data_IF_610382161877
#
_entry.id   IF_610382161877
#
_cell.length_a   1.000
_cell.length_b   1.000
_cell.length_c   1.000
_cell.angle_alpha   90.00
_cell.angle_beta   90.00
_cell.angle_gamma   90.00
#
_symmetry.space_group_name_H-M   'P 1'
#
loop_
_entity.id
_entity.type
_entity.pdbx_description
1 polymer ?
#
# COMPACT_ATOMS: atom_id res chain seq x y z
N UNK A 1 -28.35 -27.98 -23.98
CA UNK A 1 -28.81 -26.67 -23.35
C UNK A 1 -28.55 -25.95 -25.12
N UNK A 2 -29.43 -24.90 -25.21
CA UNK A 2 -29.25 -24.09 -26.37
C UNK A 2 -27.92 -23.37 -27.05
N UNK A 3 -27.28 -22.95 -27.78
CA UNK A 3 -26.86 -22.20 -28.29
C UNK A 3 -26.68 -20.77 -27.25
N UNK A 4 -27.66 -20.17 -27.27
CA UNK A 4 -28.39 -18.81 -26.99
C UNK A 4 -28.17 -18.94 -25.33
N UNK A 5 -28.81 -19.76 -24.65
CA UNK A 5 -28.48 -19.87 -23.35
C UNK A 5 -26.69 -20.43 -22.93
N UNK A 6 -25.77 -20.81 -23.71
CA UNK A 6 -24.82 -20.78 -23.29
C UNK A 6 -23.90 -19.97 -23.80
N UNK A 7 -24.41 -18.67 -24.52
CA UNK A 7 -23.83 -17.15 -25.12
C UNK A 7 -24.00 -16.51 -24.04
N UNK A 8 -25.31 -16.49 -23.35
CA UNK A 8 -26.18 -16.08 -22.07
C UNK A 8 -24.98 -16.21 -20.65
N UNK A 9 -24.87 -17.28 -20.40
CA UNK A 9 -24.23 -18.00 -19.00
C UNK A 9 -22.62 -18.64 -19.11
N UNK A 10 -22.08 -18.44 -20.19
CA UNK A 10 -20.68 -19.35 -20.58
C UNK A 10 -20.15 -18.66 -21.65
N UNK A 11 -20.19 -17.86 -22.22
CA UNK A 11 -19.79 -17.23 -23.57
C UNK A 11 -19.57 -15.75 -23.28
N UNK A 12 -19.98 -14.99 -22.00
CA UNK A 12 -19.59 -13.76 -21.87
C UNK A 12 -18.70 -12.85 -21.95
N UNK A 13 -17.35 -13.77 -22.00
CA UNK A 13 -16.09 -13.34 -22.16
C UNK A 13 -15.44 -13.32 -23.71
N UNK A 14 -16.59 -13.75 -24.89
CA UNK A 14 -16.44 -13.64 -26.11
C UNK A 14 -16.61 -12.01 -26.96
N UNK A 15 -15.36 -11.71 -27.67
CA UNK A 15 -15.89 -10.90 -28.16
C UNK A 15 -17.35 -10.69 -29.02
N UNK A 16 -17.94 -9.63 -29.54
CA UNK A 16 -19.50 -9.54 -30.38
C UNK A 16 -18.77 -10.40 -31.98
N UNK A 17 -17.87 -9.93 -32.64
CA UNK A 17 -17.38 -10.52 -33.78
C UNK A 17 -17.03 -12.24 -33.39
N UNK A 18 -16.41 -12.46 -32.24
CA UNK A 18 -16.07 -13.84 -32.07
C UNK A 18 -17.60 -14.76 -31.08
N UNK A 19 -18.63 -14.00 -31.21
CA UNK A 19 -19.81 -14.43 -30.91
C UNK A 19 -20.45 -14.78 -32.04
N UNK A 20 -20.77 -14.12 -33.16
CA UNK A 20 -20.96 -14.52 -34.69
C UNK A 20 -20.60 -15.32 -35.21
N UNK A 21 -18.91 -15.54 -35.11
CA UNK A 21 -18.39 -16.40 -35.59
C UNK A 21 -18.68 -18.25 -35.22
N UNK A 22 -18.90 -17.82 -33.94
CA UNK A 22 -19.76 -19.08 -33.40
C UNK A 22 -21.24 -19.29 -33.03
N UNK A 23 -22.12 -18.65 -33.67
CA UNK A 23 -22.85 -18.28 -34.38
C UNK A 23 -23.14 -19.33 -35.46
N UNK A 24 -22.57 -18.62 -36.59
CA UNK A 24 -22.15 -19.11 -38.19
C UNK A 24 -21.58 -20.21 -37.79
N UNK A 25 -20.44 -20.98 -37.08
CA UNK A 25 -19.99 -22.32 -37.27
C UNK A 25 -20.93 -23.66 -36.80
N UNK A 26 -21.85 -22.77 -35.24
CA UNK A 26 -23.23 -23.56 -34.55
C UNK A 26 -23.85 -24.18 -35.80
N UNK A 27 -24.02 -23.17 -36.83
CA UNK A 27 -25.40 -23.54 -37.86
C UNK A 27 -24.70 -24.29 -38.86
N UNK A 28 -23.47 -23.94 -39.48
CA UNK A 28 -23.09 -24.88 -40.61
C UNK A 28 -22.71 -26.57 -40.06
N UNK A 29 -21.45 -25.98 -38.67
CA UNK A 29 -20.45 -27.51 -38.66
C UNK A 29 -21.08 -28.29 -37.03
N UNK A 30 -22.11 -27.65 -36.40
CA UNK A 30 -22.78 -27.83 -35.12
C UNK A 30 -21.87 -27.82 -34.10
N UNK A 31 -22.38 -28.35 -32.67
CA UNK A 31 -21.71 -27.88 -31.36
C UNK A 31 -20.29 -28.54 -31.15
N UNK A 32 -20.20 -29.50 -32.12
CA UNK A 32 -18.72 -30.43 -31.63
C UNK A 32 -17.53 -29.26 -32.46
N UNK A 33 -17.48 -28.54 -33.23
CA UNK A 33 -16.96 -27.36 -34.12
C UNK A 33 -17.01 -26.21 -32.98
N UNK A 34 -18.21 -25.54 -32.53
CA UNK A 34 -18.03 -24.65 -31.75
C UNK A 34 -17.23 -24.97 -30.42
N UNK A 35 -17.25 -26.08 -29.85
CA UNK A 35 -16.56 -26.27 -28.53
C UNK A 35 -15.30 -26.25 -28.69
N UNK A 36 -14.68 -26.93 -29.95
CA UNK A 36 -13.62 -26.50 -30.36
C UNK A 36 -12.68 -25.65 -30.65
N UNK A 37 -13.78 -24.57 -31.35
CA UNK A 37 -13.35 -23.09 -31.30
C UNK A 37 -13.42 -22.09 -30.17
N UNK A 38 -14.23 -22.80 -29.37
CA UNK A 38 -14.38 -21.83 -28.11
C UNK A 38 -13.19 -22.10 -26.64
N UNK A 39 -12.67 -23.60 -27.42
CA UNK A 39 -11.16 -23.66 -26.39
C UNK A 39 -9.89 -23.07 -27.52
N UNK A 40 -10.23 -22.82 -28.28
CA UNK A 40 -8.92 -22.06 -29.20
C UNK A 40 -9.15 -20.50 -28.71
N UNK A 41 -10.54 -20.08 -28.69
CA UNK A 41 -10.22 -18.62 -27.82
C UNK A 41 -10.22 -18.87 -26.82
N UNK A 42 -10.30 -19.48 -26.03
CA UNK A 42 -9.93 -19.88 -24.38
C UNK A 42 -8.53 -19.46 -24.53
N UNK A 43 -7.71 -20.76 -24.99
CA UNK A 43 -6.02 -20.73 -25.09
C UNK A 43 -5.39 -19.35 -25.55
N UNK A 44 -5.88 -18.34 -26.83
CA UNK A 44 -5.75 -17.05 -26.98
C UNK A 44 -5.98 -16.11 -26.08
N UNK A 45 -6.78 -16.17 -25.22
CA UNK A 45 -7.03 -15.33 -24.07
C UNK A 45 -6.02 -14.93 -23.45
N UNK A 46 -5.80 -13.69 -22.77
CA UNK A 46 -4.65 -13.09 -21.51
C UNK A 46 -5.73 -12.51 -20.89
N UNK A 47 -4.97 -12.54 -19.34
CA UNK A 47 -5.35 -11.60 -18.60
C UNK A 47 -6.46 -11.64 -17.53
N UNK A 48 -7.37 -10.53 -17.56
CA UNK A 48 -8.52 -10.79 -16.78
C UNK A 48 -10.11 -11.41 -17.82
N UNK A 49 -9.99 -11.28 -19.52
CA UNK A 49 -10.67 -11.78 -20.22
C UNK A 49 -10.68 -13.21 -20.32
N UNK A 50 -8.60 -14.06 -20.18
CA UNK A 50 -8.58 -15.55 -19.42
C UNK A 50 -9.24 -15.78 -18.27
N UNK A 51 -9.38 -15.26 -17.20
CA UNK A 51 -9.85 -15.02 -16.08
C UNK A 51 -11.29 -15.40 -15.92
N UNK A 52 -12.20 -14.58 -16.65
CA UNK A 52 -13.50 -14.34 -16.84
C UNK A 52 -14.15 -15.94 -17.66
N UNK A 53 -13.04 -16.11 -18.62
CA UNK A 53 -13.54 -17.46 -19.92
C UNK A 53 -13.46 -18.75 -18.37
N UNK A 54 -12.05 -18.53 -17.87
CA UNK A 54 -12.27 -19.98 -17.14
C UNK A 54 -13.30 -19.78 -16.16
N UNK A 55 -13.36 -18.74 -15.52
CA UNK A 55 -14.43 -19.20 -14.13
C UNK A 55 -16.28 -19.16 -14.93
N UNK A 56 -16.36 -19.10 -16.20
CA UNK A 56 -17.86 -19.21 -17.14
C UNK A 56 -17.72 -20.67 -17.62
N UNK A 57 -16.64 -21.16 -18.12
CA UNK A 57 -16.49 -22.30 -18.63
C UNK A 57 -16.06 -23.53 -17.91
N UNK A 58 -15.81 -23.50 -16.80
CA UNK A 58 -16.08 -23.71 -15.47
C UNK A 58 -17.39 -24.63 -15.19
N UNK A 59 -18.51 -23.46 -15.04
CA UNK A 59 -20.01 -24.06 -15.17
C UNK A 59 -19.92 -24.69 -16.46
N UNK A 60 -19.75 -24.07 -17.74
CA UNK A 60 -20.54 -24.92 -18.71
C UNK A 60 -19.69 -26.73 -18.49
N UNK A 61 -18.62 -26.79 -18.27
CA UNK A 61 -18.09 -28.09 -18.21
C UNK A 61 -18.79 -29.14 -17.10
N UNK A 62 -19.50 -28.77 -16.25
CA UNK A 62 -20.61 -29.24 -15.66
C UNK A 62 -21.43 -29.83 -16.24
N UNK A 63 -22.34 -29.05 -17.29
CA UNK A 63 -23.21 -29.12 -17.70
C UNK A 63 -22.63 -30.38 -19.33
N UNK A 64 -21.65 -30.11 -19.78
CA UNK A 64 -21.24 -30.75 -20.86
C UNK A 64 -20.85 -32.04 -20.54
N UNK A 65 -19.85 -32.07 -19.59
CA UNK A 65 -19.63 -33.87 -19.04
C UNK A 65 -20.48 -35.07 -18.55
N UNK A 66 -21.52 -33.65 -17.62
CA UNK A 66 -22.78 -34.37 -17.51
C UNK A 66 -23.45 -35.21 -18.25
N UNK A 67 -23.45 -34.64 -19.59
CA UNK A 67 -24.48 -34.39 -20.60
C UNK A 67 -23.94 -36.27 -21.42
N UNK A 68 -22.30 -35.97 -21.31
CA UNK A 68 -21.54 -36.84 -22.30
C UNK A 68 -21.47 -37.99 -21.40
N UNK A 69 -21.46 -38.45 -19.89
CA UNK A 69 -21.28 -39.39 -18.99
C UNK A 69 -22.77 -40.32 -18.09
N UNK A 70 -23.69 -38.77 -18.58
CA UNK A 70 -24.84 -39.62 -18.52
C UNK A 70 -25.41 -38.75 -16.80
N UNK A 71 -26.47 -39.10 -16.81
CA UNK A 71 -27.25 -38.06 -15.79
C UNK A 71 -26.97 -38.36 -14.07
N UNK A 72 -27.08 -39.64 -14.18
CA UNK A 72 -26.80 -40.70 -12.78
C UNK A 72 -25.17 -40.53 -12.41
N UNK A 73 -24.56 -40.64 -13.68
CA UNK A 73 -23.04 -40.38 -13.40
C UNK A 73 -22.66 -39.12 -12.95
N UNK A 74 -23.04 -38.35 -13.27
CA UNK A 74 -23.19 -36.77 -12.93
C UNK A 74 -23.53 -36.82 -11.52
N UNK A 75 -24.93 -37.15 -11.42
CA UNK A 75 -25.36 -37.11 -9.86
C UNK A 75 -24.25 -37.69 -8.62
N UNK A 76 -23.54 -38.86 -8.77
CA UNK A 76 -22.09 -39.23 -8.84
C UNK A 76 -21.34 -38.25 -7.97
N UNK A 77 -21.06 -37.70 -9.40
CA UNK A 77 -20.04 -36.77 -9.34
C UNK A 77 -20.17 -35.56 -8.40
N UNK A 78 -21.77 -35.56 -8.44
CA UNK A 78 -21.85 -34.07 -7.52
C UNK A 78 -22.20 -34.90 -5.93
N UNK A 79 -22.51 -35.91 -5.86
CA UNK A 79 -22.16 -36.29 -4.44
C UNK A 79 -20.89 -36.27 -3.51
N UNK A 80 -19.62 -36.69 -4.61
CA UNK A 80 -18.93 -36.84 -4.45
C UNK A 80 -17.67 -35.69 -3.81
N UNK A 81 -18.46 -34.24 -4.66
CA UNK A 81 -17.99 -33.42 -3.92
C UNK A 81 -18.93 -32.89 -2.80
N UNK A 82 -19.92 -32.90 -2.67
CA UNK A 82 -20.41 -32.18 -1.33
C UNK A 82 -20.03 -33.38 -0.21
N UNK A 83 -19.79 -34.47 -0.88
CA UNK A 83 -18.71 -34.92 0.38
C UNK A 83 -17.59 -35.03 0.69
N UNK A 84 -16.91 -33.80 -0.35
CA UNK A 84 -15.75 -33.27 0.16
C UNK A 84 -14.71 -34.39 -0.75
N UNK A 85 -14.64 -34.48 -1.19
CA UNK A 85 -14.10 -35.80 -2.32
C UNK A 85 -13.06 -34.32 -3.19
N UNK A 86 -11.65 -35.15 -3.61
CA UNK A 86 -10.76 -33.21 -4.07
C UNK A 86 -10.78 -33.70 -5.30
N UNK A 87 -10.81 -32.30 -5.67
CA UNK A 87 -11.37 -32.31 -7.44
C UNK A 87 -10.34 -33.31 -7.82
N UNK A 88 -8.69 -34.02 -7.59
CA UNK A 88 -8.29 -35.21 -8.17
C UNK A 88 -9.24 -36.53 -8.17
N UNK A 89 -9.57 -36.80 -7.36
CA UNK A 89 -10.38 -38.27 -6.99
C UNK A 89 -11.47 -38.12 -8.01
N UNK A 90 -12.38 -36.34 -7.55
CA UNK A 90 -13.34 -36.53 -8.71
C UNK A 90 -12.71 -36.43 -10.10
N UNK A 91 -11.88 -36.28 -10.80
CA UNK A 91 -11.06 -36.55 -12.28
C UNK A 91 -10.70 -37.34 -12.73
N UNK A 92 -9.99 -38.16 -11.24
CA UNK A 92 -9.93 -39.83 -11.79
C UNK A 92 -11.49 -40.99 -11.70
N UNK A 93 -12.23 -40.51 -11.39
CA UNK A 93 -13.84 -40.63 -11.18
C UNK A 93 -14.32 -40.46 -12.52
N UNK A 94 -14.44 -39.23 -12.83
CA UNK A 94 -14.46 -38.80 -14.50
C UNK A 94 -13.96 -39.66 -15.52
N UNK A 95 -12.79 -40.18 -15.51
CA UNK A 95 -12.31 -40.82 -16.35
C UNK A 95 -12.56 -42.39 -16.42
N UNK A 96 -12.48 -42.82 -15.11
CA UNK A 96 -13.08 -44.30 -15.22
C UNK A 96 -14.51 -44.36 -15.84
N UNK A 97 -15.35 -43.21 -15.54
CA UNK A 97 -16.77 -43.23 -15.98
C UNK A 97 -16.98 -43.23 -17.95
N UNK A 98 -15.59 -42.53 -18.14
CA UNK A 98 -15.50 -42.20 -19.53
C UNK A 98 -14.67 -43.34 -20.29
N UNK A 99 -13.96 -44.28 -19.29
CA UNK A 99 -13.50 -45.95 -20.04
C UNK A 99 -14.64 -46.35 -20.15
N UNK A 100 -15.98 -46.45 -19.26
CA UNK A 100 -17.16 -47.70 -19.35
C UNK A 100 -17.67 -47.19 -20.54
N UNK A 101 -17.79 -45.63 -21.07
CA UNK A 101 -18.59 -45.60 -22.39
C UNK A 101 -18.42 -47.14 -23.61
N UNK A 102 -19.35 -47.49 -23.99
CA UNK A 102 -19.35 -48.17 -25.04
C UNK A 102 -19.17 -47.48 -26.63
N UNK A 103 -19.67 -46.40 -26.28
CA UNK A 103 -19.94 -46.00 -27.93
C UNK A 103 -18.39 -45.25 -28.10
N UNK A 104 -17.62 -45.80 -29.30
CA UNK A 104 -16.47 -45.19 -29.03
C UNK A 104 -16.38 -43.58 -29.65
N UNK A 105 -17.17 -42.86 -30.59
CA UNK A 105 -17.49 -41.53 -30.99
C UNK A 105 -18.09 -40.53 -29.38
N UNK A 106 -18.69 -41.33 -28.71
CA UNK A 106 -19.18 -40.41 -27.65
C UNK A 106 -17.89 -40.75 -26.48
N UNK A 107 -17.69 -41.85 -26.60
CA UNK A 107 -16.04 -41.80 -25.47
C UNK A 107 -14.81 -40.69 -26.17
N UNK A 108 -14.14 -40.65 -26.93
CA UNK A 108 -13.80 -40.18 -27.91
C UNK A 108 -14.59 -38.40 -27.48
N UNK A 109 -15.13 -38.26 -27.39
CA UNK A 109 -15.44 -36.63 -27.24
C UNK A 109 -15.58 -36.36 -25.51
N UNK A 110 -16.14 -37.71 -25.06
CA UNK A 110 -15.47 -37.57 -23.46
C UNK A 110 -14.22 -36.88 -22.90
N UNK A 111 -13.64 -38.20 -23.21
CA UNK A 111 -12.10 -37.89 -22.95
C UNK A 111 -11.64 -36.48 -23.33
N UNK A 112 -11.98 -35.90 -24.72
CA UNK A 112 -11.79 -34.33 -25.20
C UNK A 112 -12.45 -33.18 -24.33
N UNK A 113 -13.28 -33.71 -23.94
CA UNK A 113 -14.18 -32.50 -23.07
C UNK A 113 -13.52 -33.12 -21.43
N UNK A 114 -13.20 -33.69 -21.42
CA UNK A 114 -12.34 -34.02 -19.82
C UNK A 114 -10.85 -33.65 -19.64
N UNK A 115 -10.37 -33.44 -20.87
CA UNK A 115 -8.79 -33.13 -20.81
C UNK A 115 -8.60 -31.35 -21.02
N UNK A 116 -10.15 -30.66 -21.70
CA UNK A 116 -10.09 -29.45 -21.68
C UNK A 116 -10.79 -28.77 -20.29
N UNK A 117 -11.47 -29.73 -19.72
CA UNK A 117 -12.32 -28.84 -18.19
C UNK A 117 -11.11 -29.20 -17.49
N UNK A 118 -9.95 -30.13 -17.29
CA UNK A 118 -9.21 -30.45 -16.28
C UNK A 118 -8.16 -29.08 -16.56
N UNK A 119 -7.58 -28.95 -17.91
CA UNK A 119 -7.27 -27.44 -18.55
C UNK A 119 -8.22 -26.11 -17.77
N UNK A 120 -9.41 -26.19 -18.12
CA UNK A 120 -10.29 -25.32 -17.26
C UNK A 120 -10.12 -24.64 -15.59
N UNK A 121 -10.57 -26.13 -15.17
CA UNK A 121 -9.95 -26.13 -13.57
C UNK A 121 -9.09 -25.93 -13.54
N UNK A 122 -7.98 -26.10 -13.59
CA UNK A 122 -6.51 -25.86 -13.63
C UNK A 122 -5.69 -23.99 -13.94
N UNK A 123 -6.31 -23.70 -14.58
CA UNK A 123 -6.77 -21.83 -14.94
C UNK A 123 -6.90 -21.55 -13.92
N UNK A 124 -8.24 -21.67 -13.59
CA UNK A 124 -9.09 -20.81 -12.66
C UNK A 124 -8.92 -21.22 -10.96
N UNK A 125 -7.91 -22.28 -10.80
CA UNK A 125 -7.12 -22.72 -9.55
C UNK A 125 -5.95 -21.51 -9.65
N UNK A 126 -5.68 -21.86 -10.22
CA UNK A 126 -4.36 -20.58 -10.55
C UNK A 126 -4.44 -19.43 -10.24
N UNK A 127 -5.70 -18.57 -11.01
CA UNK A 127 -6.34 -17.45 -10.94
C UNK A 127 -6.73 -17.46 -9.31
N UNK A 128 -7.67 -18.27 -9.12
CA UNK A 128 -7.71 -18.34 -7.24
C UNK A 128 -7.07 -18.14 -6.65
N UNK A 129 -5.81 -19.00 -6.67
CA UNK A 129 -4.19 -18.71 -5.90
C UNK A 129 -3.58 -17.15 -6.46
N UNK A 130 -3.73 -16.96 -7.06
CA UNK A 130 -3.36 -15.77 -7.66
C UNK A 130 -4.41 -13.89 -6.66
N UNK A 131 -5.36 -14.30 -7.07
CA UNK A 131 -6.81 -14.20 -5.83
C UNK A 131 -6.70 -14.12 -4.70
N UNK A 132 -6.35 -13.68 -3.36
CA UNK A 132 -6.05 -13.96 -1.90
C UNK A 132 -7.10 -13.50 -1.71
N UNK A 133 -8.05 -14.41 -1.54
CA UNK A 133 -9.46 -13.82 -0.62
C UNK A 133 -8.79 -13.21 0.29
N UNK A 134 -9.04 -11.93 0.18
CA UNK A 134 -8.74 -11.46 1.71
C UNK A 134 -9.45 -11.88 3.22
N UNK A 135 -9.31 -12.17 4.01
CA UNK A 135 -9.80 -12.51 5.13
C UNK A 135 -9.73 -11.22 6.53
N UNK A 136 -10.38 -11.43 6.99
CA UNK A 136 -10.26 -10.20 7.82
C UNK A 136 -8.97 -10.93 9.14
N UNK A 137 -8.71 -12.17 8.95
CA UNK A 137 -7.42 -12.57 9.95
C UNK A 137 -6.15 -12.16 9.14
N UNK A 138 -5.64 -11.74 8.26
CA UNK A 138 -4.82 -11.75 7.47
C UNK A 138 -4.81 -9.93 7.90
N UNK A 139 -6.12 -9.21 7.54
CA UNK A 139 -5.74 -7.74 7.85
C UNK A 139 -5.59 -7.31 9.90
N UNK A 140 -5.88 -8.34 10.35
CA UNK A 140 -5.28 -8.19 11.64
C UNK A 140 -4.19 -8.21 12.09
N UNK A 141 -3.71 -8.96 11.32
CA UNK A 141 -2.16 -9.45 11.58
C UNK A 141 -1.28 -8.69 10.99
N UNK A 142 -1.77 -8.22 9.59
CA UNK A 142 -0.77 -7.57 8.92
C UNK A 142 -0.92 -6.08 8.72
N UNK A 143 -2.14 -5.37 9.14
CA UNK A 143 -2.54 -3.97 8.71
C UNK A 143 -2.94 -3.06 10.08
N UNK A 144 -3.64 -3.81 10.89
CA UNK A 144 -4.44 -3.52 11.77
C UNK A 144 -3.93 -3.75 13.12
N UNK A 145 -2.43 -4.34 13.06
CA UNK A 145 -1.52 -4.20 14.65
C UNK A 145 -1.85 -3.38 15.34
N UNK A 146 -1.68 -2.15 15.14
CA UNK A 146 -1.81 -0.60 15.80
C UNK A 146 -3.19 -0.76 16.46
N UNK A 147 -4.49 -1.19 16.31
CA UNK A 147 -5.38 -1.56 16.86
C UNK A 147 -5.04 -2.07 18.76
N UNK A 148 -5.82 -1.77 19.75
CA UNK A 148 -5.47 -2.53 20.81
C UNK A 148 -7.38 -3.87 20.96
N UNK A 149 -7.02 -4.66 21.50
CA UNK A 149 -7.78 -5.72 21.58
C UNK A 149 -9.33 -5.57 22.03
N UNK A 150 -9.83 -4.39 22.53
CA UNK A 150 -11.16 -3.83 22.10
C UNK A 150 -11.27 -3.20 20.86
N UNK A 151 -10.77 -3.03 20.46
CA UNK A 151 -10.72 -2.23 19.25
C UNK A 151 -10.56 -2.92 18.06
N UNK A 152 -9.90 -4.45 18.29
CA UNK A 152 -9.90 -5.18 17.11
C UNK A 152 -11.44 -6.15 17.36
N UNK A 153 -11.61 -6.40 18.82
CA UNK A 153 -12.99 -7.46 18.71
C UNK A 153 -13.77 -6.39 18.68
N UNK A 154 -14.23 -5.43 18.09
CA UNK A 154 -15.20 -4.48 17.81
C UNK A 154 -15.17 -4.56 15.99
N UNK A 155 -13.88 -4.55 15.36
CA UNK A 155 -13.75 -4.91 13.80
C UNK A 155 -14.42 -5.98 13.35
N UNK A 156 -14.07 -7.05 14.19
CA UNK A 156 -14.62 -8.21 14.33
C UNK A 156 -15.71 -8.64 14.64
N UNK A 157 -16.68 -8.09 15.41
CA UNK A 157 -17.98 -7.80 15.40
C UNK A 157 -18.64 -7.44 13.83
N UNK A 158 -18.63 -6.42 13.12
CA UNK A 158 -18.97 -5.53 12.48
C UNK A 158 -18.55 -6.64 11.06
N UNK A 159 -17.31 -7.41 11.13
CA UNK A 159 -17.14 -8.31 9.96
C UNK A 159 -17.95 -9.49 10.05
N UNK A 160 -17.97 -9.76 11.01
CA UNK A 160 -18.91 -11.41 11.33
C UNK A 160 -20.45 -11.07 11.06
N UNK A 161 -21.15 -9.87 11.32
CA UNK A 161 -21.93 -9.52 10.95
C UNK A 161 -22.23 -8.95 9.40
N UNK A 162 -21.32 -9.09 8.57
CA UNK A 162 -21.33 -9.17 6.93
C UNK A 162 -21.18 -7.81 6.54
N UNK A 163 -21.54 -6.79 7.74
CA UNK A 163 -21.23 -5.52 7.17
C UNK A 163 -19.93 -5.05 7.20
N UNK A 164 -19.35 -5.36 6.23
CA UNK A 164 -17.49 -4.94 5.51
C UNK A 164 -17.94 -3.38 5.76
N UNK A 165 -18.46 -2.33 5.28
CA UNK A 165 -18.48 -1.29 5.07
C UNK A 165 -18.51 -0.31 6.73
N UNK A 166 -19.45 -0.94 7.28
CA UNK A 166 -19.33 -0.37 8.94
C UNK A 166 -18.03 -0.88 9.42
N UNK A 167 -17.47 -1.91 9.46
CA UNK A 167 -16.00 -2.26 9.56
C UNK A 167 -14.83 -1.48 9.49
N UNK A 168 -14.77 -0.71 7.59
CA UNK A 168 -14.03 -0.03 7.04
C UNK A 168 -14.38 1.45 7.83
N UNK A 169 -15.33 1.62 7.60
CA UNK A 169 -15.87 2.91 8.49
C UNK A 169 -14.71 2.87 9.77
N UNK A 170 -15.41 2.07 10.72
CA UNK A 170 -14.39 1.88 12.41
C UNK A 170 -13.18 2.06 11.80
N UNK A 171 -12.25 1.52 11.55
CA UNK A 171 -11.22 1.03 11.21
C UNK A 171 -10.72 2.64 10.89
N UNK A 172 -11.15 3.38 10.49
CA UNK A 172 -10.83 4.99 9.53
C UNK A 172 -11.44 5.51 10.78
N UNK A 173 -12.09 5.66 11.46
CA UNK A 173 -12.45 6.30 12.59
C UNK A 173 -11.57 6.38 13.61
N UNK A 174 -11.34 5.21 14.16
CA UNK A 174 -10.21 4.65 15.40
C UNK A 174 -8.43 5.45 14.20
N UNK A 175 -8.39 4.85 13.46
CA UNK A 175 -7.43 5.46 12.95
C UNK A 175 -7.31 7.21 12.84
N UNK A 176 -8.18 8.10 12.86
CA UNK A 176 -8.50 9.72 12.79
C UNK A 176 -8.05 10.12 14.03
N UNK A 177 -8.65 8.94 15.60
CA UNK A 177 -8.80 8.68 16.95
C UNK A 177 -7.03 8.63 17.17
N UNK A 178 -6.36 8.41 16.88
CA UNK A 178 -4.85 8.15 17.27
C UNK A 178 -4.02 8.97 16.50
N UNK A 179 -2.60 8.99 17.68
CA UNK A 179 -1.40 9.76 17.75
C UNK A 179 -0.29 9.49 17.88
N UNK A 180 1.03 10.18 17.72
CA UNK A 180 1.92 9.49 17.95
C UNK A 180 2.50 8.34 17.33
N UNK A 181 3.39 7.48 17.74
CA UNK A 181 3.75 6.71 17.63
C UNK A 181 2.62 5.70 16.83
N UNK A 182 1.44 5.62 17.35
CA UNK A 182 0.06 4.60 17.07
C UNK A 182 -0.15 4.88 15.79
N UNK A 183 -0.12 6.48 15.71
CA UNK A 183 -0.18 6.95 14.34
C UNK A 183 0.69 6.82 13.06
N UNK A 184 1.72 6.99 13.47
CA UNK A 184 3.05 6.52 13.01
C UNK A 184 2.65 5.01 12.03
N UNK A 185 2.59 3.96 13.12
CA UNK A 185 2.04 2.39 12.82
C UNK A 185 1.55 2.41 11.80
N UNK A 186 0.63 2.65 12.58
CA UNK A 186 -1.18 2.82 11.04
C UNK A 186 -1.28 3.22 10.21
N UNK A 187 -0.30 4.39 9.79
CA UNK A 187 -0.41 5.21 8.68
C UNK A 187 0.69 4.12 7.84
N UNK A 188 2.17 3.35 8.27
CA UNK A 188 2.72 2.74 7.31
C UNK A 188 1.53 1.09 7.06
N UNK A 189 1.27 0.93 7.81
CA UNK A 189 0.37 -0.76 7.97
C UNK A 189 -0.81 -0.32 6.63
N UNK A 190 -1.24 0.56 7.53
CA UNK A 190 -2.84 1.05 6.31
C UNK A 190 -2.08 1.15 5.11
N UNK A 191 -1.04 1.87 4.54
CA UNK A 191 -0.11 2.20 3.28
C UNK A 191 -0.06 0.77 2.94
N UNK A 192 0.27 -0.30 3.40
CA UNK A 192 0.58 -1.50 2.95
C UNK A 192 -0.79 -2.27 2.58
N UNK A 193 -1.43 -2.24 3.45
CA UNK A 193 -2.89 -2.56 3.00
C UNK A 193 -3.61 -1.81 1.96
N UNK A 194 -3.34 -0.53 1.27
CA UNK A 194 -3.90 0.10 0.36
C UNK A 194 -2.89 -0.11 -1.03
N UNK A 195 -2.01 -0.86 -1.09
CA UNK A 195 -1.30 -1.57 -1.90
C UNK A 195 -1.99 -2.74 -2.35
N UNK A 196 -1.83 -3.56 -1.42
CA UNK A 196 -2.86 -5.00 -1.36
C UNK A 196 -4.34 -4.56 -2.31
N UNK A 197 -5.24 -4.39 -1.30
CA UNK A 197 -6.34 -3.80 -1.90
C UNK A 197 -6.96 -3.33 -2.92
N UNK A 198 -6.11 -2.08 -3.30
CA UNK A 198 -6.14 -1.47 -4.90
C UNK A 198 -5.71 -2.52 -5.73
N UNK A 199 -4.41 -2.98 -5.57
CA UNK A 199 -3.98 -3.83 -6.24
C UNK A 199 -5.23 -5.13 -7.09
N UNK A 200 -5.74 -5.68 -5.91
CA UNK A 200 -6.29 -6.60 -6.27
C UNK A 200 -7.94 -5.95 -7.10
N UNK A 201 -8.38 -4.28 -6.66
CA UNK A 201 -9.46 -3.92 -7.40
C UNK A 201 -9.11 -3.23 -8.61
N UNK A 202 -7.93 -3.16 -9.05
CA UNK A 202 -7.60 -2.69 -10.30
C UNK A 202 -6.92 -3.92 -11.30
N UNK A 203 -6.35 -5.03 -10.43
CA UNK A 203 -6.01 -5.88 -11.39
C UNK A 203 -4.12 -5.76 -11.52
N UNK A 204 -3.49 -7.15 -11.62
CA UNK A 204 -1.71 -6.87 -11.51
C UNK A 204 -1.31 -5.94 -12.67
N UNK A 205 -1.90 -5.92 -14.01
CA UNK A 205 -1.52 -5.03 -14.95
C UNK A 205 -1.96 -3.30 -14.63
N UNK A 206 -2.84 -3.31 -13.87
CA UNK A 206 -2.49 -1.91 -13.65
C UNK A 206 -1.54 -0.96 -12.88
N UNK A 207 -1.62 -2.61 -11.41
CA UNK A 207 -0.73 -1.94 -10.49
C UNK A 207 0.58 -2.04 -10.74
N UNK A 208 0.91 -2.88 -11.79
CA UNK A 208 2.47 -2.88 -12.81
C UNK A 208 2.55 -0.98 -12.77
N UNK A 209 1.68 -1.07 -13.73
CA UNK A 209 1.63 0.53 -14.28
C UNK A 209 2.21 1.10 -13.65
N UNK A 210 1.02 1.67 -11.86
CA UNK A 210 1.13 2.37 -11.35
C UNK A 210 2.91 1.90 -10.34
N UNK A 211 3.26 1.12 -10.39
CA UNK A 211 4.56 1.01 -9.97
C UNK A 211 5.72 1.08 -10.95
N UNK A 212 5.36 1.39 -12.00
CA UNK A 212 6.22 1.60 -13.03
C UNK A 212 6.43 3.52 -13.26
N UNK A 213 5.02 3.90 -13.31
CA UNK A 213 4.59 5.40 -12.96
C UNK A 213 5.76 5.79 -11.48
N UNK A 214 5.56 5.45 -10.31
CA UNK A 214 6.24 5.53 -9.42
C UNK A 214 8.19 5.66 -9.56
N UNK A 215 8.56 4.62 -10.10
CA UNK A 215 9.87 4.09 -10.47
C UNK A 215 10.55 5.33 -11.42
N UNK A 216 9.62 5.55 -12.30
CA UNK A 216 10.00 7.01 -13.32
C UNK A 216 9.78 8.53 -12.55
N UNK A 217 9.59 8.69 -11.33
CA UNK A 217 9.16 9.64 -10.44
C UNK A 217 8.01 10.50 -10.80
N UNK A 218 7.09 9.53 -11.26
CA UNK A 218 5.77 10.35 -10.96
C UNK A 218 5.42 10.96 -9.96
N UNK A 219 4.46 12.20 -9.89
CA UNK A 219 4.22 12.71 -8.88
C UNK A 219 2.50 11.77 -8.18
N UNK A 220 3.12 11.79 -6.72
CA UNK A 220 1.64 11.23 -6.12
C UNK A 220 0.38 11.79 -6.81
N UNK A 221 0.20 13.00 -6.98
CA UNK A 221 -0.98 13.71 -7.64
C UNK A 221 -1.39 13.48 -9.01
N UNK A 222 0.32 12.47 -9.69
CA UNK A 222 -0.54 11.64 -11.16
C UNK A 222 -0.79 10.53 -10.81
N UNK A 223 -0.07 9.81 -9.58
CA UNK A 223 -0.32 8.26 -9.22
C UNK A 223 -1.54 8.52 -9.38
N UNK A 224 -2.07 9.13 -8.06
CA UNK A 224 -3.83 9.05 -7.40
C UNK A 224 -4.69 9.62 -8.55
N UNK A 225 -4.34 10.31 -9.71
CA UNK A 225 -5.18 10.89 -10.68
C UNK A 225 -5.11 9.26 -12.11
N UNK A 226 -4.06 8.44 -12.30
CA UNK A 226 -3.66 7.33 -12.50
C UNK A 226 -5.09 6.30 -12.22
N UNK A 227 -5.30 5.90 -10.96
CA UNK A 227 -5.53 4.96 -9.93
C UNK A 227 -7.25 5.51 -10.15
N UNK A 228 -7.51 7.01 -10.46
CA UNK A 228 -9.03 7.08 -10.16
C UNK A 228 -9.37 6.81 -12.01
N UNK A 229 -8.66 7.10 -12.73
CA UNK A 229 -8.90 6.36 -14.24
C UNK A 229 -8.87 4.81 -14.29
N UNK A 230 -8.05 4.36 -13.47
CA UNK A 230 -8.21 2.55 -13.27
C UNK A 230 -9.43 2.41 -12.78
N UNK A 231 -10.05 2.76 -11.90
CA UNK A 231 -11.27 2.88 -10.78
C UNK A 231 -12.69 2.93 -11.80
N UNK A 232 -12.22 4.60 -12.72
CA UNK A 232 -13.27 4.46 -13.72
C UNK A 232 -14.22 3.57 -14.92
N UNK A 233 -12.33 2.81 -15.03
CA UNK A 233 -12.49 1.31 -16.28
C UNK A 233 -13.58 0.53 -15.94
N UNK A 234 -13.33 0.14 -14.63
CA UNK A 234 -14.43 -0.73 -13.85
C UNK A 234 -15.85 -1.17 -14.01
N UNK A 235 -16.23 -2.45 -14.79
CA UNK A 235 -17.78 -2.30 -15.33
C UNK A 235 -18.25 -3.08 -14.71
N UNK A 236 -17.84 -3.64 -13.36
CA UNK A 236 -18.96 -4.31 -11.95
C UNK A 236 -19.05 -2.92 -11.04
N UNK A 237 -19.98 -2.30 -11.16
CA UNK A 237 -20.72 -1.23 -10.04
C UNK A 237 -20.45 -1.55 -9.02
N UNK A 238 -20.73 -2.80 -8.40
CA UNK A 238 -20.16 -2.83 -6.91
C UNK A 238 -18.77 -3.20 -6.28
N UNK A 239 -17.72 -3.48 -7.56
CA UNK A 239 -16.51 -3.63 -7.52
C UNK A 239 -15.73 -1.80 -7.48
N UNK A 240 -16.58 -1.34 -8.32
CA UNK A 240 -16.27 -0.18 -8.57
C UNK A 240 -16.38 1.04 -7.45
N UNK A 241 -17.54 0.91 -6.68
CA UNK A 241 -18.04 1.25 -5.28
C UNK A 241 -17.44 0.99 -4.69
N UNK A 242 -16.78 0.00 -4.45
CA UNK A 242 -15.77 -0.71 -3.04
C UNK A 242 -14.14 0.50 -3.80
N UNK A 243 -14.00 0.24 -4.84
CA UNK A 243 -12.55 0.37 -5.18
C UNK A 243 -12.88 2.18 -4.84
N UNK A 244 -13.41 3.24 -5.40
CA UNK A 244 -13.61 4.42 -4.84
C UNK A 244 -13.67 4.53 -3.54
N UNK A 245 -14.20 3.85 -2.67
CA UNK A 245 -13.82 4.20 -1.27
C UNK A 245 -12.76 3.69 -1.02
N UNK A 246 -12.02 2.96 -1.12
CA UNK A 246 -10.78 2.25 -0.70
C UNK A 246 -9.82 3.47 -1.60
N UNK A 247 -9.85 3.83 -2.66
CA UNK A 247 -9.15 5.52 -3.29
C UNK A 247 -8.78 6.45 -2.09
N UNK A 248 -10.29 6.63 -1.82
CA UNK A 248 -10.84 8.00 -1.17
C UNK A 248 -10.02 7.45 0.21
N UNK A 249 -10.13 6.29 0.97
CA UNK A 249 -8.97 6.44 1.86
C UNK A 249 -8.13 6.58 2.12
N UNK A 250 -7.38 5.71 0.79
CA UNK A 250 -6.02 5.76 0.39
C UNK A 250 -5.16 6.73 0.49
N UNK A 251 -5.80 7.47 -0.60
CA UNK A 251 -5.37 9.09 -1.08
C UNK A 251 -5.09 10.01 0.84
N UNK A 252 -6.02 9.78 1.54
CA UNK A 252 -6.08 10.17 2.97
C UNK A 252 -5.00 9.75 3.57
N UNK A 253 -5.02 8.32 3.76
CA UNK A 253 -3.61 7.90 3.99
C UNK A 253 -2.04 8.32 3.72
N UNK A 254 -2.09 8.32 2.24
CA UNK A 254 -0.90 8.89 1.69
C UNK A 254 -0.42 10.00 2.09
N UNK A 255 -1.63 10.57 2.35
CA UNK A 255 -1.65 12.60 2.60
C UNK A 255 -1.34 13.00 4.00
N UNK A 256 -1.25 11.69 4.75
CA UNK A 256 -0.98 12.01 5.92
C UNK A 256 0.58 11.14 6.10
N UNK A 257 1.09 9.97 5.67
CA UNK A 257 2.47 9.87 5.23
C UNK A 257 2.99 10.94 4.62
N UNK A 258 2.58 11.72 3.98
CA UNK A 258 3.35 12.94 3.36
C UNK A 258 3.94 13.61 4.91
N UNK A 259 3.10 14.29 5.26
CA UNK A 259 2.76 15.16 6.37
C UNK A 259 3.69 14.44 7.47
N UNK A 260 3.56 13.22 7.87
CA UNK A 260 5.02 12.62 8.65
C UNK A 260 5.66 12.73 8.02
N UNK A 261 6.12 12.38 6.60
CA UNK A 261 7.82 12.20 5.56
C UNK A 261 8.29 13.46 6.20
N UNK A 262 7.78 14.65 5.99
CA UNK A 262 8.10 16.12 6.35
C UNK A 262 8.56 16.42 7.38
N UNK A 263 7.66 15.97 8.53
CA UNK A 263 7.75 15.85 9.91
C UNK A 263 9.33 15.20 10.48
N UNK A 264 9.57 13.88 10.17
CA UNK A 264 10.49 13.16 10.59
C UNK A 264 11.36 13.29 8.90
N UNK A 265 11.78 14.23 8.02
CA UNK A 265 12.54 14.41 7.43
C UNK A 265 14.29 14.15 8.55
N UNK A 266 14.84 12.79 8.45
CA UNK A 266 16.03 12.33 8.46
C UNK A 266 16.79 13.59 7.93
N UNK A 267 17.13 14.75 7.97
CA UNK A 267 18.48 15.32 7.42
C UNK A 267 19.55 14.16 7.14
N UNK A 268 19.68 13.88 5.78
CA UNK A 268 20.76 12.76 5.91
C UNK A 268 22.48 13.80 6.02
N UNK A 269 23.63 13.05 6.23
CA UNK A 269 25.07 14.18 6.34
C UNK A 269 24.83 14.21 4.96
N UNK A 270 24.90 14.05 3.84
CA UNK A 270 25.26 14.76 2.79
C UNK A 270 24.81 16.04 2.14
N UNK A 271 22.96 16.06 2.70
CA UNK A 271 22.52 17.28 2.41
C UNK A 271 23.13 18.38 3.06
N UNK A 272 23.58 17.83 4.14
CA UNK A 272 24.22 19.07 5.34
C UNK A 272 25.42 19.49 4.90
N UNK A 273 26.30 18.51 4.54
CA UNK A 273 27.76 18.89 3.57
C UNK A 273 27.64 19.22 2.67
N UNK A 274 26.72 19.14 1.59
CA UNK A 274 26.48 20.31 0.53
C UNK A 274 25.85 21.85 0.60
N UNK A 275 24.90 21.88 1.78
CA UNK A 275 24.37 23.00 1.89
C UNK A 275 24.48 23.90 2.76
N UNK A 276 24.79 23.09 4.11
CA UNK A 276 25.44 24.29 5.36
C UNK A 276 26.77 23.76 5.96
N UNK A 277 27.49 23.16 5.25
CA UNK A 277 28.97 22.49 5.89
C UNK A 277 30.03 23.01 4.63
N UNK A 278 29.77 23.63 3.75
CA UNK A 278 30.53 23.92 2.60
C UNK A 278 31.56 24.67 2.79
N UNK A 279 31.93 25.14 4.22
CA UNK A 279 32.84 26.09 5.06
C UNK A 279 34.07 24.92 5.57
N UNK A 280 33.83 23.84 6.03
CA UNK A 280 34.57 22.92 6.72
C UNK A 280 35.67 22.22 5.02
N UNK A 281 36.83 22.04 5.72
CA UNK A 281 37.63 21.74 4.43
C UNK A 281 37.90 20.17 4.60
N UNK A 282 38.39 19.50 3.59
CA UNK A 282 38.23 17.87 3.57
C UNK A 282 38.52 17.40 4.63
N UNK A 283 39.90 17.41 5.30
CA UNK A 283 40.00 16.66 6.56
C UNK A 283 39.14 16.81 7.84
N UNK A 284 38.21 17.90 7.73
CA UNK A 284 37.10 18.40 8.54
C UNK A 284 35.88 17.44 8.53
N UNK A 285 35.57 17.80 6.84
CA UNK A 285 34.58 16.45 6.49
C UNK A 285 34.40 15.27 6.82
N UNK A 286 35.80 14.63 6.18
CA UNK A 286 36.02 12.88 6.72
C UNK A 286 36.33 12.82 7.79
N UNK A 287 36.59 14.18 8.61
CA UNK A 287 36.04 13.31 10.46
C UNK A 287 34.92 13.54 10.64
N UNK A 288 33.56 14.34 10.57
CA UNK A 288 32.65 14.42 10.47
C UNK A 288 31.96 13.46 9.41
N UNK A 289 32.34 12.65 9.05
CA UNK A 289 31.55 11.40 7.72
C UNK A 289 31.94 10.26 8.63
N UNK A 290 33.64 10.13 9.62
CA UNK A 290 33.94 9.22 10.28
C UNK A 290 32.89 9.05 11.57
N UNK A 291 32.65 10.08 12.55
CA UNK A 291 31.47 10.32 13.50
C UNK A 291 30.44 9.46 13.16
N UNK A 292 29.77 10.10 12.15
CA UNK A 292 28.54 9.94 11.23
C UNK A 292 28.10 8.36 11.21
N UNK A 293 29.55 7.67 10.71
CA UNK A 293 29.33 6.11 10.69
C UNK A 293 29.25 5.53 11.72
N UNK A 294 29.60 5.94 13.16
CA UNK A 294 29.61 5.44 14.46
C UNK A 294 28.17 5.53 14.56
N UNK A 295 27.37 5.62 14.22
CA UNK A 295 25.51 6.56 14.45
C UNK A 295 25.36 7.74 15.39
N UNK A 296 26.44 7.71 15.77
CA UNK A 296 26.50 9.06 17.06
C UNK A 296 26.26 10.35 16.48
N UNK A 297 24.96 11.13 16.37
CA UNK A 297 24.60 11.76 15.67
C UNK A 297 24.55 13.07 16.67
N UNK A 298 24.67 12.94 17.96
CA UNK A 298 25.05 14.04 18.83
C UNK A 298 26.49 14.89 19.17
N UNK A 299 27.36 13.22 18.42
CA UNK A 299 28.38 13.94 18.56
C UNK A 299 29.14 14.87 17.29
N UNK A 300 28.32 14.47 16.17
CA UNK A 300 28.28 14.89 14.93
C UNK A 300 28.05 16.48 15.12
N UNK A 301 27.25 17.04 15.46
CA UNK A 301 26.42 18.10 16.30
C UNK A 301 27.74 19.08 16.80
N UNK A 302 27.86 18.20 17.98
CA UNK A 302 29.21 18.92 18.88
C UNK A 302 30.38 19.28 18.36
N UNK A 303 30.97 18.32 17.13
CA UNK A 303 32.26 18.36 16.39
C UNK A 303 31.97 19.48 15.41
N UNK A 304 30.70 19.84 14.99
CA UNK A 304 30.86 20.59 13.55
C UNK A 304 30.51 21.83 14.44
N UNK A 305 29.65 21.88 15.87
CA UNK A 305 29.97 23.36 16.50
C UNK A 305 31.12 23.99 17.24
N UNK A 306 31.82 22.75 17.29
CA UNK A 306 33.19 22.88 18.01
C UNK A 306 34.30 23.29 16.85
N UNK A 307 34.00 23.31 15.47
CA UNK A 307 34.93 22.74 14.18
C UNK A 307 33.86 24.84 13.85
N UNK A 308 33.28 25.52 14.15
CA UNK A 308 32.53 26.40 14.10
C UNK A 308 32.92 27.61 15.06
N UNK A 309 33.37 26.87 16.31
CA UNK A 309 33.71 27.79 17.21
C UNK A 309 35.21 28.00 17.00
N UNK A 310 35.68 27.33 16.67
CA UNK A 310 37.29 27.64 16.54
C UNK A 310 37.54 28.36 15.19
N UNK A 311 36.20 28.51 14.00
CA UNK A 311 36.65 28.79 12.71
C UNK A 311 37.17 30.84 13.14
N UNK A 312 38.01 31.30 12.18
CA UNK A 312 38.02 32.57 12.43
C UNK A 312 37.88 33.25 10.78
N UNK A 313 37.71 34.49 11.10
CA UNK A 313 37.84 35.35 9.61
C UNK A 313 36.80 34.98 8.78
N UNK A 314 37.08 34.50 7.01
CA UNK A 314 35.61 34.54 5.87
C UNK A 314 35.41 33.15 6.33
N UNK A 315 36.09 32.01 6.95
CA UNK A 315 35.19 30.75 7.13
C UNK A 315 34.79 30.78 8.35
N UNK A 316 34.75 31.51 9.13
CA UNK A 316 33.95 31.91 10.73
C UNK A 316 32.52 32.68 9.68
N UNK A 317 32.69 33.87 9.03
CA UNK A 317 31.58 34.50 8.22
C UNK A 317 30.71 33.48 7.46
N UNK A 318 31.56 32.60 6.46
CA UNK A 318 31.00 31.68 5.81
C UNK A 318 29.70 30.25 6.23
N UNK A 319 30.56 30.23 7.77
CA UNK A 319 29.92 29.37 8.57
C UNK A 319 28.94 30.09 9.46
N UNK A 320 28.58 30.74 9.74
CA UNK A 320 28.02 31.64 10.00
C UNK A 320 26.39 31.85 9.68
N UNK A 321 26.68 31.91 8.29
CA UNK A 321 25.45 32.33 6.94
C UNK A 321 25.05 30.56 7.06
N UNK A 322 25.69 29.85 6.54
CA UNK A 322 25.28 28.66 6.32
C UNK A 322 24.72 27.72 7.98
N UNK A 323 25.61 28.30 9.00
CA UNK A 323 24.51 27.31 10.38
C UNK A 323 23.63 28.21 10.84
N UNK A 324 23.63 29.48 10.10
CA UNK A 324 22.30 30.11 10.42
C UNK A 324 20.93 29.51 9.56
N UNK A 325 21.21 29.29 7.99
CA UNK A 325 20.39 28.58 7.16
C UNK A 325 19.86 27.31 8.23
N UNK A 326 20.97 25.98 8.29
CA UNK A 326 20.81 25.07 8.75
C UNK A 326 19.41 25.52 10.39
N UNK A 327 20.13 26.57 11.27
CA UNK A 327 19.11 26.40 12.04
C UNK A 327 17.93 26.58 11.79
N UNK A 328 17.68 27.53 10.53
CA UNK A 328 15.69 27.81 10.36
C UNK A 328 15.27 26.79 9.92
N UNK A 329 16.34 25.87 9.22
CA UNK A 329 15.60 24.78 8.91
C UNK A 329 15.73 23.44 9.15
N UNK A 330 16.09 23.10 10.35
CA UNK A 330 15.95 22.36 11.25
C UNK A 330 14.52 22.72 13.09
N UNK A 331 14.94 23.73 13.14
CA UNK A 331 13.88 24.51 14.14
C UNK A 331 12.33 24.66 13.45
N UNK A 332 12.37 24.80 12.71
CA UNK A 332 11.19 24.92 11.37
C UNK A 332 10.35 23.65 11.72
N UNK A 333 11.13 22.56 11.75
CA UNK A 333 10.83 20.89 11.61
C UNK A 333 10.27 20.81 13.02
N UNK A 334 10.27 21.32 14.31
CA UNK A 334 10.04 21.29 15.61
C UNK A 334 8.83 22.08 15.57
N UNK A 335 8.99 23.37 15.37
CA UNK A 335 7.53 24.40 15.72
C UNK A 335 6.94 24.67 14.87
N UNK A 336 7.24 23.86 13.22
CA UNK A 336 6.13 24.40 12.40
C UNK A 336 6.16 25.60 11.40
N UNK A 337 5.31 25.89 10.48
CA UNK A 337 5.63 26.62 9.25
C UNK A 337 4.97 28.11 9.49
N UNK A 338 3.78 27.52 10.64
CA UNK A 338 3.14 29.12 11.30
C UNK A 338 4.08 30.00 12.27
N UNK A 339 4.42 29.01 13.35
CA UNK A 339 5.57 30.07 14.09
C UNK A 339 6.88 30.65 13.75
N UNK A 340 7.44 29.55 12.72
CA UNK A 340 8.55 30.18 12.10
C UNK A 340 8.02 31.73 11.35
N UNK A 341 6.91 31.57 11.03
CA UNK A 341 6.20 33.12 10.19
C UNK A 341 5.99 34.00 11.15
N UNK A 342 6.07 33.62 12.38
CA UNK A 342 5.87 34.98 13.61
C UNK A 342 7.56 35.13 13.68
N UNK A 343 8.18 34.16 13.33
CA UNK A 343 9.74 34.79 14.01
C UNK A 343 10.63 35.51 12.88
N UNK A 344 10.07 35.30 11.88
CA UNK A 344 10.46 35.88 11.12
C UNK A 344 9.57 37.18 10.93
N UNK A 345 8.46 37.75 11.28
CA UNK A 345 7.67 38.94 11.25
C UNK A 345 8.47 39.61 12.82
N UNK A 346 8.76 38.71 13.67
CA UNK A 346 9.74 39.61 14.94
C UNK A 346 10.41 40.16 14.36
N UNK A 347 11.53 39.45 13.11
CA UNK A 347 13.20 39.79 12.85
C UNK A 347 12.32 40.91 11.88
N UNK A 348 11.65 41.10 11.26
CA UNK A 348 11.36 42.34 10.33
C UNK A 348 11.38 43.32 10.88
N UNK A 349 10.24 43.03 12.13
CA UNK A 349 10.10 44.51 13.47
C UNK A 349 11.24 44.58 13.78
N UNK A 350 12.07 44.04 13.61
CA UNK A 350 13.77 44.65 14.15
C UNK A 350 13.99 44.06 15.21
N UNK A 351 13.03 42.98 15.95
CA UNK A 351 13.71 41.86 16.93
C UNK A 351 14.78 41.83 17.62
N UNK A 352 15.28 41.42 18.32
CA UNK A 352 16.47 40.94 19.00
C UNK A 352 16.61 39.67 18.78
N UNK A 353 18.22 38.69 18.87
CA UNK A 353 17.79 37.47 19.05
C UNK A 353 17.53 36.76 20.02
N UNK A 354 18.10 37.76 20.81
CA UNK A 354 17.29 37.17 22.65
C UNK A 354 16.12 36.97 22.22
N UNK A 355 15.44 38.00 22.08
CA UNK A 355 13.53 38.06 21.67
C UNK A 355 13.00 37.06 20.59
N UNK A 356 13.78 36.84 20.02
CA UNK A 356 13.44 35.50 19.06
C UNK A 356 13.79 34.12 19.13
N UNK A 357 14.30 34.25 20.19
CA UNK A 357 15.28 32.71 20.96
C UNK A 357 14.40 32.87 21.95
N UNK A 358 13.55 33.71 22.76
CA UNK A 358 12.81 33.37 23.79
C UNK A 358 11.64 33.06 23.38
N UNK A 359 10.91 33.62 21.97
CA UNK A 359 9.85 33.00 21.48
C UNK A 359 10.01 31.61 21.04
N UNK A 360 11.09 31.42 20.51
CA UNK A 360 11.33 29.92 19.37
C UNK A 360 11.27 29.33 21.16
N UNK A 361 11.60 29.54 22.30
CA UNK A 361 11.63 28.75 23.61
C UNK A 361 10.28 28.70 23.99
N UNK A 362 9.49 29.59 23.89
CA UNK A 362 7.95 29.25 24.01
C UNK A 362 7.62 28.19 23.34
N UNK A 363 7.59 28.22 21.76
CA UNK A 363 6.74 27.27 20.72
C UNK A 363 7.62 26.56 21.48
N UNK A 364 8.76 25.66 21.68
CA UNK A 364 9.46 24.50 21.87
C UNK A 364 8.60 23.97 23.42
N UNK A 365 8.80 24.65 24.08
CA UNK A 365 8.02 24.56 25.75
C UNK A 365 6.20 23.97 25.38
N UNK A 366 5.66 24.73 24.53
CA UNK A 366 4.45 24.32 24.10
C UNK A 366 4.53 22.83 23.49
N UNK A 367 5.46 22.02 23.02
CA UNK A 367 5.53 20.61 22.56
C UNK A 367 4.99 19.60 23.56
N UNK A 368 3.75 19.19 23.37
CA UNK A 368 3.34 18.06 24.47
C UNK A 368 4.34 16.59 24.54
N UNK A 369 4.71 16.49 23.07
CA UNK A 369 5.67 15.07 22.96
C UNK A 369 6.81 15.42 23.70
N UNK A 370 7.48 14.51 24.72
CA UNK A 370 8.79 14.26 25.69
C UNK A 370 9.95 14.49 24.68
N UNK A 371 9.96 13.75 24.38
CA UNK A 371 10.94 13.30 23.01
C UNK A 371 11.41 14.45 22.00
N UNK A 372 10.42 14.51 20.90
CA UNK A 372 10.45 15.74 20.24
C UNK A 372 10.75 17.15 20.95
N UNK A 373 10.26 17.35 22.47
CA UNK A 373 10.31 18.51 22.74
C UNK A 373 12.22 18.80 23.21
N UNK A 374 12.42 17.61 23.90
CA UNK A 374 14.13 17.04 24.20
C UNK A 374 14.81 17.40 23.21
N UNK A 375 14.69 16.92 21.75
CA UNK A 375 15.12 16.96 20.65
C UNK A 375 15.14 18.61 19.84
N UNK A 376 14.10 19.24 20.23
CA UNK A 376 13.77 20.98 19.97
C UNK A 376 14.46 21.61 20.67
N UNK A 377 14.61 21.26 22.23
CA UNK A 377 15.44 22.09 23.19
C UNK A 377 16.87 22.01 22.83
N UNK A 378 17.85 20.84 22.72
CA UNK A 378 18.92 20.38 21.94
C UNK A 378 19.25 21.37 21.28
N UNK A 379 18.38 21.74 19.46
CA UNK A 379 19.20 22.29 18.36
C UNK A 379 18.81 23.19 18.42
N UNK A 380 17.56 24.16 19.78
CA UNK A 380 17.61 25.60 19.66
C UNK A 380 18.79 25.75 20.68
N UNK A 381 19.05 25.08 21.68
CA UNK A 381 20.72 25.40 22.38
C UNK A 381 21.99 25.48 21.24
N UNK A 382 21.98 24.57 20.31
CA UNK A 382 23.05 24.52 19.57
C UNK A 382 22.47 25.71 18.85
N UNK A 383 21.67 26.63 18.21
CA UNK A 383 21.23 27.56 17.41
C UNK A 383 21.41 28.79 18.25
N UNK A 384 21.70 29.08 19.43
CA UNK A 384 21.47 30.09 20.48
C UNK A 384 22.90 30.27 20.52
N UNK A 385 23.69 29.07 20.37
CA UNK A 385 25.29 29.57 19.72
C UNK A 385 26.08 30.33 18.89
N UNK A 386 24.98 29.46 17.93
CA UNK A 386 25.35 30.36 16.07
C UNK A 386 24.67 31.84 15.84
N UNK A 387 23.85 31.92 16.56
CA UNK A 387 23.25 33.64 16.71
C UNK A 387 23.57 34.61 17.56
N UNK A 388 25.07 33.74 18.55
CA UNK A 388 25.69 34.73 19.72
C UNK A 388 24.89 34.84 20.56
N UNK A 389 23.61 34.39 20.87
CA UNK A 389 22.85 34.55 22.10
C UNK A 389 23.52 33.64 23.45
N UNK A 390 23.08 34.62 24.07
CA UNK A 390 24.07 33.98 25.68
C UNK A 390 22.93 33.12 26.42
N UNK A 391 23.51 31.79 26.65
CA UNK A 391 22.31 31.07 26.94
C UNK A 391 22.26 31.69 28.99
N UNK A 392 20.92 31.19 28.96
CA UNK A 392 20.38 31.69 30.19
C UNK A 392 19.79 30.53 30.89
N UNK A 393 20.70 29.29 31.53
CA UNK A 393 20.74 28.55 32.19
C UNK A 393 19.75 28.24 33.23
N UNK A 394 18.67 27.97 32.98
CA UNK A 394 17.75 27.87 34.37
C UNK A 394 18.38 26.56 35.48
N UNK A 395 18.71 27.56 36.39
CA UNK A 395 19.44 27.06 37.89
C UNK A 395 18.00 26.78 38.22
N UNK A 396 17.96 25.62 37.83
CA UNK A 396 16.68 24.23 38.78
C UNK A 396 17.43 24.47 40.26
N UNK A 397 16.59 25.03 40.85
CA UNK A 397 16.80 25.20 42.36
C UNK A 397 17.35 23.90 42.95
N UNK A 398 18.05 24.08 43.86
CA UNK A 398 18.92 23.27 44.47
C UNK A 398 17.83 22.26 45.84
N UNK A 399 17.55 21.13 45.56
CA UNK A 399 16.95 19.82 46.36
C UNK A 399 17.35 20.88 47.89
N UNK A 400 16.78 21.58 48.88
CA UNK A 400 17.14 21.52 50.04
C UNK A 400 16.71 20.09 50.75
N UNK A 401 18.03 19.77 51.16
CA UNK A 401 18.19 18.69 52.12
C UNK A 401 17.92 19.62 53.55
N UNK A 402 16.78 19.56 53.61
CA UNK A 402 16.23 19.21 54.97
C UNK A 402 16.27 18.15 55.70
N UNK A 403 16.91 17.15 56.25
CA UNK A 403 16.81 15.82 57.47
C UNK A 403 17.57 16.07 58.61
N UNK A 404 17.00 16.74 60.46
CA UNK A 404 17.22 16.54 61.35
C UNK A 404 18.26 16.89 61.91
#
# INVERSE_FOLDING_TARGET
HSLEDAMGKYLTWLTDDQKEEVKSLYTDEGRGAVYDKIMEYFDEATGDRKEKAAKELKGACKHYVKDLIGEKNGEMIKEMKENGASNDAIATKVEELIEAIADDKKKAQALRASANCRKIYGVARRFRRDHHEHNLEEAMEKYLTWLNDDQKEEVKKLYGAGDKQAMYKKVMEIYDSVSGDVKEKATVELKAACRHYVKDSIGEENAEKLKEMKESGATPEAIAAKVEEFIAAITDEKKKAQAERAAVACKKIYGVARRLKREHHEHNLEEAMEKYLTWLNDEQKEEVKKIYGTGDRIAVETKVLQMFENASGDVKEKASVQLRAACKHYIKEYIGDENVAKIKEMKDSGASNEAMSAKIDEFIAAIPEKERKEKAERVAASCKKVYGVKSRMRRYPARSTRST
#
